data_IF_403427091822
#
_entry.id   IF_403427091822
#
_cell.length_a   1.000
_cell.length_b   1.000
_cell.length_c   1.000
_cell.angle_alpha   90.00
_cell.angle_beta   90.00
_cell.angle_gamma   90.00
#
_symmetry.space_group_name_H-M   'P 1'
#
loop_
_entity.id
_entity.type
_entity.pdbx_description
1 polymer ?
#
# COMPACT_ATOMS: atom_id res chain seq x y z
N UNK A 1 -6.45 -7.00 9.70
CA UNK A 1 -5.62 -7.51 10.02
C UNK A 1 -5.07 -7.40 10.81
N UNK A 2 -3.97 -7.55 12.00
CA UNK A 2 -3.50 -6.86 13.61
C UNK A 2 -2.92 -5.37 13.20
N UNK A 3 -2.49 -5.11 12.13
CA UNK A 3 -1.69 -3.80 12.40
C UNK A 3 -1.90 -2.50 12.49
N UNK A 4 -3.46 -2.24 12.06
CA UNK A 4 -4.03 -1.29 12.52
C UNK A 4 -5.24 -1.76 13.14
N UNK A 5 -6.26 -0.72 13.48
CA UNK A 5 -7.37 -0.94 14.10
C UNK A 5 -8.12 0.51 13.78
N UNK A 6 -9.90 -0.15 13.46
CA UNK A 6 -10.67 1.02 13.18
C UNK A 6 -10.88 1.89 14.52
N UNK A 7 -10.29 3.01 14.19
CA UNK A 7 -10.34 3.67 16.11
C UNK A 7 -11.55 3.93 16.45
N UNK A 8 -12.03 4.38 15.63
CA UNK A 8 -14.09 4.98 16.40
C UNK A 8 -14.41 3.48 17.35
N UNK A 9 -13.87 2.25 16.76
CA UNK A 9 -14.86 1.15 17.35
C UNK A 9 -13.72 -0.01 17.84
N UNK A 10 -12.51 0.47 17.90
CA UNK A 10 -11.92 -0.26 18.22
C UNK A 10 -11.69 -1.95 17.70
N UNK A 11 -11.72 -1.89 16.76
CA UNK A 11 -11.88 -3.40 15.76
C UNK A 11 -11.23 -3.70 14.74
N UNK A 12 -10.46 -4.37 14.75
CA UNK A 12 -9.70 -5.30 13.27
C UNK A 12 -10.61 -5.82 12.22
N UNK A 13 -10.47 -6.20 11.31
CA UNK A 13 -11.13 -7.10 10.52
C UNK A 13 -11.74 -8.47 10.80
N UNK A 14 -12.88 -8.43 10.36
CA UNK A 14 -14.02 -8.93 10.94
C UNK A 14 -14.75 -9.12 12.60
N UNK A 15 -14.85 -7.83 12.75
CA UNK A 15 -15.20 -7.73 14.00
C UNK A 15 -14.54 -8.00 15.51
N UNK A 16 -12.86 -8.35 15.51
CA UNK A 16 -12.19 -8.67 16.43
C UNK A 16 -11.66 -7.46 17.00
N UNK A 17 -11.99 -7.85 18.29
CA UNK A 17 -11.23 -6.49 19.21
C UNK A 17 -10.36 -6.97 19.96
N UNK A 18 -9.20 -7.06 20.01
CA UNK A 18 -7.80 -7.49 20.48
C UNK A 18 -7.23 -6.37 21.75
N UNK A 19 -7.15 -7.11 22.64
CA UNK A 19 -6.14 -6.91 24.10
C UNK A 19 -4.80 -6.18 23.82
N UNK A 20 -4.51 -4.95 24.85
CA UNK A 20 -3.35 -5.17 24.58
C UNK A 20 -2.32 -6.26 25.10
N UNK A 21 -2.76 -6.84 26.15
CA UNK A 21 -2.11 -8.31 26.60
C UNK A 21 -1.79 -9.29 25.27
N UNK A 22 -3.41 -9.61 24.34
CA UNK A 22 -2.86 -10.54 23.43
C UNK A 22 -2.08 -9.97 22.25
N UNK A 23 -1.66 -8.62 21.77
CA UNK A 23 -1.08 -8.02 20.97
C UNK A 23 0.25 -8.05 21.60
N UNK A 24 0.65 -8.36 22.88
CA UNK A 24 1.97 -8.72 23.15
C UNK A 24 2.31 -10.03 23.26
N UNK A 25 1.34 -10.80 23.10
CA UNK A 25 2.10 -12.59 23.51
C UNK A 25 1.67 -12.89 22.43
N UNK A 26 2.40 -13.23 21.42
CA UNK A 26 2.39 -13.84 20.19
C UNK A 26 1.43 -15.41 20.31
N UNK A 27 1.78 -15.87 21.39
CA UNK A 27 0.65 -17.43 21.35
C UNK A 27 -0.94 -17.37 21.61
N UNK A 28 -1.27 -16.13 22.03
CA UNK A 28 -2.80 -16.67 22.55
C UNK A 28 -3.20 -15.37 20.87
N UNK A 29 -2.29 -14.73 20.29
CA UNK A 29 -2.58 -14.05 19.53
C UNK A 29 -2.75 -15.02 17.85
N UNK A 30 -2.59 -15.84 17.57
CA UNK A 30 -1.97 -17.05 16.27
C UNK A 30 -3.44 -17.54 16.05
N UNK A 31 -4.28 -17.88 17.17
CA UNK A 31 -5.76 -18.39 17.06
C UNK A 31 -6.44 -17.30 16.27
N UNK A 32 -7.08 -16.61 17.56
CA UNK A 32 -7.68 -15.86 17.05
C UNK A 32 -7.74 -14.36 16.22
N UNK A 33 -6.26 -13.85 15.80
CA UNK A 33 -6.31 -12.83 15.11
C UNK A 33 -6.05 -13.20 13.33
N UNK A 34 -6.16 -11.98 12.27
CA UNK A 34 -5.82 -12.50 11.30
C UNK A 34 -4.53 -11.76 11.01
N UNK A 35 -3.77 -12.67 11.25
CA UNK A 35 -2.34 -12.34 11.29
C UNK A 35 -1.26 -13.48 10.08
N UNK A 36 0.10 -12.81 9.83
CA UNK A 36 0.53 -13.49 8.81
C UNK A 36 0.66 -15.05 8.57
N UNK A 37 0.48 -15.63 10.00
CA UNK A 37 0.34 -16.69 9.59
C UNK A 37 -0.62 -17.48 8.99
N UNK A 38 -1.90 -16.99 8.82
CA UNK A 38 -2.76 -17.50 8.08
C UNK A 38 -2.69 -16.98 6.79
N UNK A 39 -2.04 -16.27 6.17
CA UNK A 39 -1.50 -16.09 4.41
C UNK A 39 -0.73 -17.49 4.57
N UNK A 40 0.17 -17.75 5.16
CA UNK A 40 0.46 -18.91 4.83
C UNK A 40 0.35 -20.29 4.91
N UNK A 41 -1.09 -20.54 5.32
CA UNK A 41 -1.40 -21.03 5.95
C UNK A 41 -2.74 -21.62 4.39
N UNK A 42 -2.15 -20.18 3.60
CA UNK A 42 -3.21 -20.01 2.13
C UNK A 42 -1.98 -20.49 1.09
N UNK A 43 -0.98 -20.68 1.22
CA UNK A 43 0.43 -20.08 0.33
C UNK A 43 0.73 -18.96 0.04
N UNK A 44 0.35 -18.06 1.43
CA UNK A 44 0.93 -16.34 0.84
C UNK A 44 0.11 -15.63 -0.24
N UNK A 45 0.97 -14.43 -0.79
CA UNK A 45 0.04 -14.01 -1.94
C UNK A 45 0.62 -14.55 -3.16
N UNK A 46 0.00 -14.93 -3.75
CA UNK A 46 0.23 -15.09 -5.21
C UNK A 46 -1.04 -14.87 -6.26
N UNK A 47 -0.94 -13.99 -7.17
CA UNK A 47 -2.01 -13.13 -7.84
C UNK A 47 -0.91 -12.36 -9.28
N UNK A 48 -2.25 -12.00 -10.47
CA UNK A 48 -1.79 -10.90 -10.91
C UNK A 48 -1.54 -9.67 -10.40
N UNK A 49 -0.31 -8.84 -10.62
CA UNK A 49 0.02 -7.86 -10.82
C UNK A 49 0.04 -6.78 -11.72
N UNK A 50 -0.38 -5.27 -11.00
CA UNK A 50 -0.56 -4.35 -11.90
C UNK A 50 -0.16 -3.55 -11.67
N UNK A 51 0.88 -2.98 -12.40
CA UNK A 51 1.72 -1.34 -11.97
C UNK A 51 1.14 -0.16 -12.53
N UNK A 52 0.59 0.56 -11.55
CA UNK A 52 0.29 2.08 -12.17
C UNK A 52 1.61 2.59 -11.76
N UNK A 53 2.31 3.06 -13.06
CA UNK A 53 3.79 4.51 -12.92
C UNK A 53 3.08 5.36 -12.60
N UNK A 54 2.78 6.19 -12.14
CA UNK A 54 2.43 7.58 -11.53
C UNK A 54 3.87 8.54 -11.90
N UNK A 55 4.93 8.11 -11.39
CA UNK A 55 6.16 8.61 -11.65
C UNK A 55 5.65 9.10 -13.26
N UNK A 56 6.70 8.03 -13.33
CA UNK A 56 6.78 8.15 -15.08
C UNK A 56 5.22 9.02 -16.06
N UNK A 57 4.56 8.24 -15.56
CA UNK A 57 3.24 9.54 -16.52
C UNK A 57 3.76 11.11 -16.03
N UNK A 58 3.89 10.95 -14.77
CA UNK A 58 4.02 12.37 -14.22
C UNK A 58 4.97 13.36 -14.85
N UNK A 59 6.16 12.54 -15.22
CA UNK A 59 7.50 13.00 -15.88
C UNK A 59 6.94 13.34 -17.42
N UNK A 60 6.28 12.70 -17.79
CA UNK A 60 5.94 12.42 -19.53
C UNK A 60 4.88 13.53 -19.69
N UNK A 61 4.31 14.06 -18.43
CA UNK A 61 3.31 15.13 -18.61
C UNK A 61 3.68 16.35 -17.90
N UNK A 62 4.65 16.67 -17.83
CA UNK A 62 5.08 17.65 -17.22
C UNK A 62 4.24 18.77 -15.93
N UNK A 63 3.96 17.11 -14.91
CA UNK A 63 3.22 17.20 -13.87
C UNK A 63 4.70 17.21 -12.71
N UNK A 64 4.81 18.24 -12.14
CA UNK A 64 5.28 18.41 -11.10
C UNK A 64 4.54 18.18 -9.81
N UNK A 65 5.84 17.29 -9.06
CA UNK A 65 4.98 17.19 -7.34
C UNK A 65 6.43 16.60 -6.91
N UNK A 66 6.47 16.74 -5.37
CA UNK A 66 7.62 15.68 -4.54
C UNK A 66 7.36 14.09 -3.94
N UNK A 67 8.09 13.38 -3.58
CA UNK A 67 7.88 12.25 -3.48
C UNK A 67 7.64 12.84 -1.76
N UNK A 68 7.88 13.62 -1.11
CA UNK A 68 7.81 14.36 0.38
C UNK A 68 7.14 15.37 0.92
N UNK A 69 5.87 15.52 -0.47
CA UNK A 69 4.79 16.40 -0.03
C UNK A 69 3.90 15.97 0.38
N UNK A 70 2.23 16.57 0.26
CA UNK A 70 1.05 15.93 0.55
C UNK A 70 0.78 15.80 -0.70
N UNK A 71 1.25 15.89 -1.82
CA UNK A 71 0.82 14.96 -3.11
C UNK A 71 -0.08 13.99 -3.37
N UNK A 72 -1.73 14.23 -3.39
CA UNK A 72 -2.26 13.39 -3.25
C UNK A 72 -2.77 12.74 -4.69
N UNK A 73 -3.06 11.84 -4.73
CA UNK A 73 -3.02 10.74 -5.95
C UNK A 73 -4.94 10.24 -6.03
N UNK A 74 -5.43 10.67 -7.00
CA UNK A 74 -7.64 10.32 -7.01
C UNK A 74 -7.64 9.14 -7.46
N UNK A 75 -8.63 9.02 -7.37
CA UNK A 75 -9.41 7.81 -8.50
C UNK A 75 -9.55 7.87 -9.63
N UNK A 76 -9.15 9.23 -10.45
CA UNK A 76 -9.66 9.51 -11.40
C UNK A 76 -7.84 9.77 -11.86
N UNK A 77 -6.86 9.96 -11.54
CA UNK A 77 -5.38 10.17 -11.87
C UNK A 77 -5.10 8.57 -12.10
N UNK A 78 -5.54 7.29 -11.40
CA UNK A 78 -5.20 6.01 -11.12
C UNK A 78 -6.00 5.74 -12.81
N UNK A 79 -7.31 5.71 -13.13
CA UNK A 79 -7.48 5.37 -13.94
C UNK A 79 -6.85 6.12 -15.51
N UNK A 80 -6.97 7.34 -15.35
CA UNK A 80 -6.01 8.35 -16.77
C UNK A 80 -4.59 7.35 -16.73
N UNK A 81 -3.90 7.20 -15.84
CA UNK A 81 -2.22 6.59 -15.80
C UNK A 81 -2.87 4.77 -15.96
N UNK A 82 -3.65 4.21 -15.80
CA UNK A 82 -4.09 2.84 -16.34
C UNK A 82 -4.35 2.90 -17.69
N UNK A 83 -5.55 3.98 -18.50
CA UNK A 83 -5.70 4.31 -19.55
C UNK A 83 -4.06 4.41 -19.95
N UNK A 84 -3.61 5.33 -19.98
CA UNK A 84 -2.27 5.78 -20.61
C UNK A 84 -0.81 4.59 -20.82
N UNK A 85 -1.89 3.60 -19.54
CA UNK A 85 -0.76 2.32 -19.97
C UNK A 85 -1.54 0.88 -20.69
N UNK A 86 -2.17 1.24 -21.24
CA UNK A 86 -3.69 0.61 -21.45
C UNK A 86 -4.15 -0.97 -20.80
N UNK A 87 -3.77 -0.76 -19.35
CA UNK A 87 -4.28 -1.02 -18.56
C UNK A 87 -5.64 -1.70 -17.96
N UNK A 88 -6.32 -2.77 -18.15
CA UNK A 88 -8.10 -3.69 -17.94
C UNK A 88 -7.52 -4.07 -16.35
N UNK A 89 -7.86 -3.16 -15.77
CA UNK A 89 -8.30 -3.85 -14.19
C UNK A 89 -9.35 -5.37 -14.27
N UNK A 90 -8.74 -5.93 -13.39
CA UNK A 90 -9.73 -7.14 -13.42
C UNK A 90 -9.79 -7.93 -11.50
N UNK A 91 -11.11 -8.57 -11.65
CA UNK A 91 -10.99 -8.80 -10.12
C UNK A 91 -9.89 -9.68 -9.40
N UNK A 92 -9.34 -9.41 -7.75
CA UNK A 92 -8.84 -9.92 -7.68
C UNK A 92 -6.89 -9.46 -7.76
N UNK A 93 -6.73 -8.92 -8.68
CA UNK A 93 -5.99 -8.11 -9.13
C UNK A 93 -5.07 -7.61 -7.23
N UNK A 94 -3.97 -7.01 -7.92
CA UNK A 94 -2.96 -6.79 -6.74
C UNK A 94 -2.42 -5.56 -7.23
N UNK A 95 -2.74 -4.43 -7.11
CA UNK A 95 -2.82 -2.99 -7.24
C UNK A 95 -1.13 -2.60 -6.54
N UNK A 96 -0.43 -2.37 -7.94
CA UNK A 96 0.85 -1.60 -7.33
C UNK A 96 1.10 -0.24 -7.69
N UNK A 97 1.41 0.77 -7.20
CA UNK A 97 1.34 2.31 -6.97
C UNK A 97 3.42 2.51 -7.40
N UNK A 98 3.95 3.10 -8.00
CA UNK A 98 5.06 3.89 -8.03
C UNK A 98 4.66 5.51 -8.34
N UNK A 99 5.32 5.95 -7.02
CA UNK A 99 4.89 7.26 -6.99
C UNK A 99 6.57 7.98 -6.55
N UNK A 100 7.38 7.35 -7.19
CA UNK A 100 9.17 7.40 -7.00
C UNK A 100 9.65 7.77 -5.51
N UNK A 101 9.13 7.17 -4.33
CA UNK A 101 9.78 7.55 -3.29
C UNK A 101 11.09 6.46 -3.19
N UNK A 102 10.78 5.53 -3.37
CA UNK A 102 12.33 4.39 -2.67
C UNK A 102 13.29 4.94 -3.91
N UNK A 103 13.34 5.66 -5.13
CA UNK A 103 14.22 5.77 -5.65
C UNK A 103 14.78 7.67 -5.31
N UNK A 104 14.30 8.31 -5.03
CA UNK A 104 14.78 9.26 -4.70
C UNK A 104 15.24 9.14 -2.87
N UNK A 105 14.76 8.46 -2.02
CA UNK A 105 15.35 8.03 -0.99
C UNK A 105 16.55 7.19 -1.32
N UNK A 106 17.12 6.42 -2.82
CA UNK A 106 18.14 5.25 -2.58
C UNK A 106 19.03 6.69 -3.28
N UNK A 107 18.60 7.60 -3.38
CA UNK A 107 19.71 8.79 -3.95
C UNK A 107 20.50 9.55 -2.61
N UNK A 108 20.02 9.79 -2.10
CA UNK A 108 19.71 10.55 -0.57
C UNK A 108 21.24 9.97 0.55
N UNK A 109 21.74 10.96 1.43
CA UNK A 109 22.71 10.41 2.79
C UNK A 109 21.86 9.65 3.85
N UNK A 110 22.19 8.73 4.64
CA UNK A 110 21.64 8.59 5.64
C UNK A 110 21.03 9.79 6.77
N UNK A 111 21.56 11.24 6.85
CA UNK A 111 21.21 12.04 7.21
C UNK A 111 20.07 12.39 6.28
N UNK A 112 19.99 12.91 5.10
CA UNK A 112 19.05 13.63 4.39
C UNK A 112 17.96 12.37 4.58
N UNK A 113 17.93 11.06 4.34
CA UNK A 113 16.63 9.93 4.11
C UNK A 113 15.63 10.52 5.81
N UNK A 114 16.84 10.38 6.87
CA UNK A 114 15.94 10.41 8.08
C UNK A 114 15.46 11.93 8.19
N UNK A 115 15.86 12.95 7.28
CA UNK A 115 15.56 14.02 7.60
C UNK A 115 13.89 14.11 6.70
N UNK A 116 13.95 13.48 5.27
CA UNK A 116 13.17 13.53 4.49
C UNK A 116 11.87 12.74 5.54
N UNK A 117 12.10 11.76 5.91
CA UNK A 117 11.21 10.00 6.37
C UNK A 117 10.48 11.18 7.82
N UNK A 118 11.43 11.81 8.31
CA UNK A 118 11.04 13.02 9.71
C UNK A 118 9.82 14.10 9.14
N UNK A 119 9.44 14.78 8.76
CA UNK A 119 9.16 15.36 7.92
C UNK A 119 7.08 14.30 8.25
N UNK A 120 6.78 13.89 8.19
CA UNK A 120 5.44 13.40 8.24
C UNK A 120 4.52 13.22 6.72
N UNK A 121 5.36 13.92 6.01
CA UNK A 121 5.06 14.03 4.26
C UNK A 121 5.17 13.36 3.46
N UNK A 122 4.57 12.40 2.63
CA UNK A 122 4.50 11.58 1.46
C UNK A 122 3.38 11.51 0.69
N UNK A 123 4.11 11.79 -0.84
CA UNK A 123 2.96 11.58 -1.83
C UNK A 123 2.34 10.03 -1.81
N UNK A 124 1.27 10.28 -2.09
CA UNK A 124 0.59 8.81 -2.12
C UNK A 124 -1.23 8.82 -2.76
N UNK A 125 -1.95 7.55 -1.96
CA UNK A 125 -2.95 7.84 -2.55
C UNK A 125 -3.95 8.56 -1.80
N UNK A 126 -5.36 9.43 -2.13
CA UNK A 126 -5.94 10.22 -1.42
C UNK A 126 -6.27 9.28 -0.67
N UNK A 127 -6.40 9.73 0.58
CA UNK A 127 -6.95 9.03 1.88
C UNK A 127 -8.38 9.30 2.21
N UNK A 128 -9.39 8.75 1.04
CA UNK A 128 -10.74 9.62 0.94
C UNK A 128 -11.62 7.75 1.02
N UNK A 129 -12.83 8.64 1.66
CA UNK A 129 -14.08 7.30 1.76
C UNK A 129 -14.54 6.77 -0.12
N UNK A 130 -13.98 7.94 -0.95
CA UNK A 130 -14.24 7.88 -2.29
C UNK A 130 -13.15 6.93 -2.79
N UNK A 131 -11.73 7.11 -2.65
CA UNK A 131 -10.77 6.04 -2.92
C UNK A 131 -10.99 4.98 -2.33
N UNK A 132 -11.58 5.04 -1.24
CA UNK A 132 -11.54 3.63 -0.28
C UNK A 132 -12.92 2.57 -1.00
N UNK A 133 -13.99 3.60 -1.63
CA UNK A 133 -15.03 2.77 -2.41
C UNK A 133 -14.65 2.24 -3.51
N UNK A 134 -13.39 2.66 -4.64
CA UNK A 134 -12.84 2.84 -5.54
C UNK A 134 -12.30 1.21 -5.64
N UNK A 135 -11.27 1.14 -4.73
CA UNK A 135 -10.52 -0.34 -4.17
C UNK A 135 -11.80 -1.08 -4.11
N UNK A 136 -12.33 -0.89 -3.35
CA UNK A 136 -13.26 -1.86 -2.84
C UNK A 136 -14.00 -2.22 -4.40
N UNK A 137 -14.43 -1.57 -5.31
CA UNK A 137 -15.47 -1.81 -6.37
C UNK A 137 -14.38 -2.25 -7.68
N UNK A 138 -13.23 -1.87 -7.28
CA UNK A 138 -12.50 -2.76 -8.14
C UNK A 138 -11.93 -4.15 -8.33
N UNK A 139 -12.78 -4.80 -6.85
CA UNK A 139 -12.00 -6.10 -6.48
C UNK A 139 -10.82 -6.26 -6.52
N UNK A 140 -10.21 -5.70 -5.75
CA UNK A 140 -8.99 -5.55 -5.32
C UNK A 140 -7.91 -6.65 -4.42
N UNK A 141 -7.19 -7.34 -4.39
CA UNK A 141 -6.99 -8.19 -3.12
C UNK A 141 -6.17 -8.22 -2.36
N UNK A 142 -5.04 -6.94 -3.34
CA UNK A 142 -4.36 -6.18 -2.18
C UNK A 142 -3.79 -5.04 -3.06
N UNK A 143 -2.98 -3.81 -1.94
CA UNK A 143 -2.62 -2.95 -2.57
C UNK A 143 -0.98 -2.19 -2.31
N UNK A 144 -0.06 -2.23 -2.68
CA UNK A 144 1.44 -2.09 -2.20
C UNK A 144 1.31 -1.10 -3.36
N UNK A 145 2.80 -0.23 -2.56
CA UNK A 145 3.65 0.80 -3.33
C UNK A 145 4.53 0.99 -2.93
N UNK A 146 6.02 2.17 -3.32
CA UNK A 146 6.36 2.64 -2.88
C UNK A 146 6.86 3.61 -2.25
N UNK A 147 5.85 4.06 -1.46
CA UNK A 147 5.85 5.26 -0.53
C UNK A 147 5.35 4.63 0.99
N UNK A 148 5.48 5.06 1.92
CA UNK A 148 5.72 5.00 3.22
C UNK A 148 4.33 4.46 3.90
N UNK A 149 3.34 4.79 3.28
CA UNK A 149 1.88 4.13 3.59
C UNK A 149 0.32 4.46 2.98
N UNK A 150 1.24 3.85 1.66
CA UNK A 150 0.17 3.96 0.80
C UNK A 150 -0.80 5.06 -0.12
N UNK A 151 -0.91 5.84 1.21
CA UNK A 151 -1.84 7.05 1.28
C UNK A 151 -0.77 8.07 1.40
N UNK A 152 -1.61 9.50 0.78
CA UNK A 152 -0.93 10.31 1.13
C UNK A 152 -0.74 11.11 2.31
N UNK A 153 0.36 11.26 3.43
CA UNK A 153 0.51 11.91 4.29
C UNK A 153 0.71 13.23 4.34
N UNK A 154 0.49 14.37 5.44
CA UNK A 154 -0.81 13.93 6.55
C UNK A 154 -1.77 13.15 5.84
N UNK A 155 -2.92 12.54 6.66
CA UNK A 155 -3.98 12.41 6.61
C UNK A 155 -5.23 13.72 6.81
N UNK A 156 -5.83 13.67 5.42
CA UNK A 156 -6.96 15.16 5.41
C UNK A 156 -8.39 14.45 5.70
N UNK A 157 -9.01 14.82 6.08
CA UNK A 157 -10.35 13.98 6.73
C UNK A 157 -11.21 15.66 7.15
N UNK A 158 -12.39 15.96 6.32
CA UNK A 158 -13.28 16.83 6.04
C UNK A 158 -12.64 18.00 6.00
N UNK A 159 -11.40 17.94 4.92
CA UNK A 159 -10.28 19.25 4.68
C UNK A 159 -9.42 20.15 6.02
N UNK A 160 -9.76 18.75 6.97
CA UNK A 160 -8.27 19.12 8.03
C UNK A 160 -7.46 18.23 8.10
N UNK A 161 -6.04 18.46 8.71
CA UNK A 161 -5.37 17.49 8.86
C UNK A 161 -5.02 16.79 10.21
N UNK A 162 -5.40 15.44 10.02
CA UNK A 162 -5.19 14.52 10.80
C UNK A 162 -3.65 14.00 11.64
N UNK A 163 -3.86 13.86 13.11
CA UNK A 163 -2.63 12.99 13.55
C UNK A 163 -2.63 11.46 12.63
N UNK A 164 -0.97 11.30 11.89
CA UNK A 164 -1.17 9.87 11.11
C UNK A 164 -1.79 8.48 11.88
N UNK A 165 -2.52 8.73 13.31
CA UNK A 165 -2.81 7.84 13.74
C UNK A 165 -4.49 7.21 13.26
N UNK A 166 -4.68 8.76 12.11
CA UNK A 166 -6.14 9.09 11.26
C UNK A 166 -5.90 8.33 10.21
N UNK A 167 -4.92 7.51 9.70
CA UNK A 167 -4.95 7.03 7.92
C UNK A 167 -6.30 6.44 7.46
N UNK A 168 -6.82 6.92 6.66
CA UNK A 168 -7.87 6.27 6.18
C UNK A 168 -7.93 5.41 5.45
N UNK A 169 -7.25 5.45 4.35
CA UNK A 169 -6.96 3.99 3.51
C UNK A 169 -6.62 2.83 4.62
N UNK A 170 -5.59 3.49 5.60
CA UNK A 170 -5.00 1.85 6.85
C UNK A 170 -6.87 1.23 7.32
N UNK A 171 -7.96 2.07 7.53
CA UNK A 171 -8.24 1.94 8.91
C UNK A 171 -9.57 1.02 7.58
N UNK A 172 -9.54 1.59 6.46
CA UNK A 172 -10.44 1.00 5.62
C UNK A 172 -10.06 -0.38 5.01
N UNK A 173 -8.78 -0.71 4.07
CA UNK A 173 -8.08 -1.55 3.61
C UNK A 173 -8.00 -2.77 4.54
N UNK A 174 -7.29 -2.02 6.25
CA UNK A 174 -6.70 -3.16 6.91
C UNK A 174 -8.08 -3.85 7.55
N UNK A 175 -8.48 -3.03 8.47
CA UNK A 175 -9.62 -3.04 9.72
C UNK A 175 -11.34 -3.26 8.83
N UNK A 176 -11.55 -2.73 7.81
CA UNK A 176 -12.97 -2.75 7.42
C UNK A 176 -13.23 -4.11 6.20
N UNK A 177 -11.67 -3.95 5.37
CA UNK A 177 -12.12 -4.76 3.67
C UNK A 177 -11.66 -6.43 4.34
N UNK A 178 -10.47 -5.96 5.27
CA UNK A 178 -9.27 -7.53 5.34
C UNK A 178 -8.37 -7.36 4.11
N UNK A 179 -7.99 -6.49 3.32
CA UNK A 179 -7.26 -5.78 2.12
C UNK A 179 -5.85 -5.79 2.52
N UNK A 180 -4.77 -6.44 2.54
CA UNK A 180 -3.34 -5.94 2.45
C UNK A 180 -2.98 -4.96 1.93
N UNK A 181 -1.55 -4.38 2.99
CA UNK A 181 -1.03 -3.23 2.43
C UNK A 181 0.45 -3.35 2.13
N UNK A 182 1.32 -3.23 1.26
CA UNK A 182 2.66 -3.49 1.03
C UNK A 182 3.31 -1.67 0.96
N UNK A 183 4.06 -1.37 1.64
CA UNK A 183 4.70 -0.46 1.63
C UNK A 183 6.09 -0.51 1.24
N UNK A 184 7.11 0.83 1.11
CA UNK A 184 8.28 0.86 1.00
C UNK A 184 8.95 -0.11 -0.10
N UNK A 185 7.79 -0.78 -1.26
CA UNK A 185 8.43 -1.61 -2.50
C UNK A 185 9.50 -0.99 -3.37
N UNK A 186 10.60 -1.02 -3.42
CA UNK A 186 11.32 -0.85 -4.95
C UNK A 186 10.81 -1.11 -6.04
N UNK A 187 10.27 -0.42 -6.68
CA UNK A 187 9.62 -0.47 -8.12
C UNK A 187 10.00 0.32 -9.16
N UNK A 188 11.25 0.65 -9.10
CA UNK A 188 11.96 1.40 -10.21
C UNK A 188 12.41 0.59 -11.56
N UNK A 189 13.36 -0.29 -11.10
CA UNK A 189 13.37 -1.24 -12.39
C UNK A 189 12.76 -2.28 -13.09
N UNK A 190 11.41 -2.55 -11.73
CA UNK A 190 10.43 -3.25 -12.54
C UNK A 190 9.20 -2.18 -13.63
N UNK A 191 9.34 -1.15 -13.31
CA UNK A 191 8.78 0.09 -13.85
C UNK A 191 9.67 0.03 -15.55
N UNK A 192 10.56 0.48 -15.50
CA UNK A 192 11.70 0.69 -16.57
C UNK A 192 11.30 -0.73 -16.97
N UNK A 193 11.42 -2.26 -16.93
CA UNK A 193 11.15 -3.37 -17.46
C UNK A 193 9.72 -3.32 -18.39
N UNK A 194 8.76 -3.25 -17.49
CA UNK A 194 7.06 -2.86 -17.63
C UNK A 194 6.99 -2.02 -18.80
N UNK A 195 8.09 -0.66 -18.91
CA UNK A 195 7.92 0.42 -20.18
C UNK A 195 8.79 -0.40 -21.88
N UNK A 196 9.74 -0.79 -21.11
CA UNK A 196 10.46 -1.48 -22.37
C UNK A 196 9.51 -2.36 -22.91
N UNK A 197 8.67 -3.60 -22.01
CA UNK A 197 8.30 -4.61 -23.13
C UNK A 197 6.41 -4.04 -23.18
N UNK A 198 6.66 -2.87 -22.70
CA UNK A 198 5.00 -2.41 -22.71
C UNK A 198 3.94 -3.05 -21.91
N UNK A 199 3.97 -3.75 -20.84
CA UNK A 199 3.61 -4.64 -19.88
C UNK A 199 3.41 -4.45 -18.61
N UNK A 200 2.49 -3.91 -18.31
CA UNK A 200 2.25 -3.64 -17.14
C UNK A 200 1.59 -4.42 -15.81
N UNK A 201 1.14 -5.37 -16.55
CA UNK A 201 0.88 -6.88 -15.41
C UNK A 201 1.40 -7.76 -15.39
N UNK A 202 1.33 -8.62 -14.82
CA UNK A 202 2.32 -9.60 -14.08
C UNK A 202 2.32 -11.15 -13.09
N UNK A 203 2.81 -12.03 -12.94
CA UNK A 203 2.50 -12.43 -11.84
C UNK A 203 3.22 -12.15 -10.80
N UNK A 204 2.46 -11.97 -9.81
CA UNK A 204 2.83 -11.46 -8.33
C UNK A 204 3.14 -12.70 -7.18
N UNK A 205 4.12 -12.50 -6.81
CA UNK A 205 4.63 -13.65 -5.56
C UNK A 205 5.06 -12.96 -4.25
N UNK A 206 4.14 -12.77 -3.34
CA UNK A 206 4.99 -12.39 -1.40
C UNK A 206 4.73 -12.87 -0.58
N UNK A 207 5.68 -13.33 -0.54
CA UNK A 207 5.88 -14.44 0.59
C UNK A 207 6.85 -13.73 1.95
N UNK A 208 6.01 -13.35 2.43
CA UNK A 208 6.36 -12.81 4.30
C UNK A 208 7.24 -14.29 4.77
N UNK A 209 7.46 -13.44 5.87
CA UNK A 209 8.39 -14.33 6.98
C UNK A 209 7.42 -14.83 7.37
N UNK A 210 7.32 -16.17 8.05
CA UNK A 210 6.48 -17.66 8.70
C UNK A 210 7.04 -16.83 10.45
N UNK A 211 6.26 -15.78 10.41
CA UNK A 211 6.36 -15.59 12.02
C UNK A 211 5.21 -15.63 13.10
N UNK A 212 4.51 -16.33 13.46
CA UNK A 212 3.39 -16.73 14.15
C UNK A 212 2.78 -15.39 14.98
N UNK A 213 1.58 -14.83 14.49
CA UNK A 213 1.03 -13.55 15.56
C UNK A 213 2.01 -12.64 15.03
N UNK A 214 2.47 -12.49 14.07
CA UNK A 214 2.71 -11.01 13.08
C UNK A 214 1.91 -10.67 12.76
N UNK A 215 2.02 -9.27 12.71
CA UNK A 215 1.37 -8.07 12.15
C UNK A 215 2.06 -7.57 11.06
N UNK A 216 3.13 -7.70 10.80
CA UNK A 216 3.46 -7.41 9.71
C UNK A 216 4.82 -8.09 8.87
N UNK A 217 5.46 -8.21 7.95
CA UNK A 217 6.91 -8.73 7.67
C UNK A 217 7.39 -7.66 6.28
N UNK A 218 8.72 -8.16 6.10
CA UNK A 218 9.41 -7.48 4.59
C UNK A 218 8.77 -8.34 3.85
N UNK A 219 8.08 -8.09 2.36
CA UNK A 219 7.91 -8.60 1.40
C UNK A 219 7.77 -9.32 1.13
N UNK A 220 8.80 -9.54 0.91
CA UNK A 220 9.91 -10.71 -0.38
C UNK A 220 8.91 -11.01 -1.79
N UNK A 221 8.79 -10.01 -2.05
CA UNK A 221 8.38 -10.06 -3.34
C UNK A 221 8.79 -10.00 -4.62
N UNK A 222 8.21 -10.79 -5.72
CA UNK A 222 8.83 -10.73 -7.15
C UNK A 222 7.49 -10.73 -8.16
N UNK A 223 8.26 -9.62 -9.24
CA UNK A 223 7.11 -10.06 -10.00
C UNK A 223 7.90 -10.81 -11.38
N UNK A 224 7.07 -11.61 -11.99
CA UNK A 224 7.68 -12.60 -13.14
C UNK A 224 7.08 -11.66 -14.41
N UNK A 225 7.43 -11.03 -15.09
CA UNK A 225 7.29 -10.96 -16.72
C UNK A 225 7.33 -11.41 -17.71
#
# INVERSE_FOLDING_TARGET
>A
MGHFLHLPSGMAYNGMKPTIDELQNSATATEKFPTLDKWHKRGCIVGRGVLIDYKSYADHHDIKYSPFSGHRISPSDIETVAAWQGIKFESGDILILRFGVTEELGNMTAEEQANAMSSHHACGLEGTKEMARWIWNKHFAAVASDNVAVEAMPPMVDGEEKPLTQLVLHQWCLSMFGLPLGELWYLQELAEQCSADRKWSFLLTSAPLNVPGAVGSPANALAIL
#
